data_IF_003930808102
#
_entry.id   IF_003930808102
#
_cell.length_a   1.000
_cell.length_b   1.000
_cell.length_c   1.000
_cell.angle_alpha   90.00
_cell.angle_beta   90.00
_cell.angle_gamma   90.00
#
_symmetry.space_group_name_H-M   'P 1'
#
loop_
_entity.id
_entity.type
_entity.pdbx_description
1 polymer ?
#
# COMPACT_ATOMS: atom_id res chain seq x y z
N UNK A 1 -7.74 -13.73 16.01
CA UNK A 1 -6.76 -13.15 16.51
C UNK A 1 -5.87 -12.00 15.15
N UNK A 2 -5.96 -10.73 15.19
CA UNK A 2 -5.37 -10.60 13.96
C UNK A 2 -4.01 -9.95 13.32
N UNK A 3 -3.37 -10.51 12.85
CA UNK A 3 -2.01 -10.13 12.52
C UNK A 3 -1.75 -8.99 11.41
N UNK A 4 -1.17 -8.18 11.89
CA UNK A 4 -0.34 -7.25 10.88
C UNK A 4 0.87 -7.35 10.27
N UNK A 5 1.49 -7.64 9.21
CA UNK A 5 2.57 -7.54 8.89
C UNK A 5 3.01 -7.13 7.78
N UNK A 6 4.51 -6.61 7.76
CA UNK A 6 5.11 -6.67 6.22
C UNK A 6 5.48 -8.16 5.92
N UNK A 7 5.26 -7.71 4.17
CA UNK A 7 5.31 -8.28 3.33
C UNK A 7 6.99 -8.13 2.79
N UNK A 8 7.98 -9.18 3.22
CA UNK A 8 9.20 -8.53 2.85
C UNK A 8 9.28 -9.42 1.07
N UNK A 9 10.48 -8.77 0.33
CA UNK A 9 10.70 -9.69 -0.64
C UNK A 9 12.45 -9.77 -0.55
N UNK A 10 12.75 -10.93 0.26
CA UNK A 10 14.04 -11.38 0.63
C UNK A 10 14.52 -10.57 1.70
N UNK A 11 15.93 -9.90 2.32
CA UNK A 11 16.12 -9.06 3.00
C UNK A 11 16.02 -7.97 3.24
N UNK A 12 15.48 -7.31 1.51
CA UNK A 12 15.83 -5.56 1.40
C UNK A 12 14.49 -5.69 0.82
N UNK A 13 13.75 -3.90 1.24
CA UNK A 13 12.84 -3.55 1.11
C UNK A 13 12.95 -2.28 0.24
N UNK A 14 11.77 -1.90 -0.83
CA UNK A 14 11.94 -0.79 -1.41
C UNK A 14 11.94 0.74 -0.64
N UNK A 15 13.24 1.24 -0.88
CA UNK A 15 13.03 2.54 0.12
C UNK A 15 11.57 3.30 0.09
N UNK A 16 11.06 3.42 -1.30
CA UNK A 16 9.80 4.18 -1.24
C UNK A 16 8.07 3.51 -1.03
N UNK A 17 8.32 1.80 -0.96
CA UNK A 17 7.06 1.31 -1.07
C UNK A 17 7.11 0.08 -0.18
N UNK A 18 5.90 0.68 0.50
CA UNK A 18 5.66 -1.10 2.34
C UNK A 18 4.94 -1.63 1.60
N UNK A 19 4.71 -3.07 1.45
CA UNK A 19 3.70 -3.56 1.26
C UNK A 19 3.21 -4.58 2.76
N UNK A 20 2.34 -4.28 3.07
CA UNK A 20 1.79 -5.21 4.06
C UNK A 20 0.63 -5.49 3.67
N UNK A 21 0.72 -7.08 4.52
CA UNK A 21 -0.68 -7.93 4.56
C UNK A 21 -1.61 -7.37 6.18
N UNK A 22 -2.68 -7.78 5.78
CA UNK A 22 -3.47 -7.63 7.29
C UNK A 22 -4.62 -8.81 6.91
N UNK A 23 -4.55 -9.68 8.25
CA UNK A 23 -5.00 -10.62 7.98
C UNK A 23 -6.37 -10.11 9.26
N UNK A 24 -7.20 -11.10 8.31
CA UNK A 24 -8.94 -10.79 9.43
C UNK A 24 -9.56 -9.82 8.72
N UNK A 25 -10.23 -9.44 9.51
CA UNK A 25 -11.49 -8.42 9.13
C UNK A 25 -10.84 -6.89 10.05
N UNK A 26 -11.48 -5.90 8.91
CA UNK A 26 -11.18 -4.39 9.36
C UNK A 26 -12.59 -4.20 9.86
N UNK A 27 -12.97 -4.20 11.01
CA UNK A 27 -14.00 -3.38 11.67
C UNK A 27 -13.77 -2.61 13.25
N UNK A 28 -14.77 -1.87 13.81
CA UNK A 28 -14.71 -1.40 14.48
C UNK A 28 -13.76 -1.55 15.65
N UNK A 29 -13.44 -2.83 16.34
CA UNK A 29 -12.71 -3.35 17.14
C UNK A 29 -10.88 -3.17 16.91
N UNK A 30 -11.27 -3.49 15.60
CA UNK A 30 -9.75 -3.33 15.04
C UNK A 30 -8.60 -2.42 14.58
N UNK A 31 -9.92 -1.24 14.22
CA UNK A 31 -9.34 0.37 13.48
C UNK A 31 -7.83 0.69 14.41
N UNK A 32 -7.89 0.60 16.08
CA UNK A 32 -7.11 1.12 16.70
C UNK A 32 -6.09 0.64 16.67
N UNK A 33 -5.61 -0.93 16.16
CA UNK A 33 -4.53 -1.55 16.03
C UNK A 33 -4.24 -1.53 15.09
N UNK A 34 -4.75 -1.12 13.33
CA UNK A 34 -4.20 -1.16 12.16
C UNK A 34 -3.79 0.02 12.45
N UNK A 35 -4.43 1.31 12.79
CA UNK A 35 -4.10 2.49 12.37
C UNK A 35 -2.93 2.84 13.26
N UNK A 36 -2.19 1.82 14.45
CA UNK A 36 -1.67 2.86 14.88
C UNK A 36 -0.07 1.77 14.78
N UNK A 37 -0.04 0.63 13.74
CA UNK A 37 0.72 -0.17 13.12
C UNK A 37 0.93 0.92 11.94
N UNK A 38 -0.25 0.97 11.08
CA UNK A 38 0.23 1.89 9.68
C UNK A 38 1.27 3.28 10.13
N UNK A 39 0.93 4.24 11.70
CA UNK A 39 1.58 5.35 11.88
C UNK A 39 2.70 4.73 12.34
N UNK A 40 3.15 3.47 12.93
CA UNK A 40 4.63 3.01 13.10
C UNK A 40 5.07 2.72 12.24
N UNK A 41 4.28 2.35 10.85
CA UNK A 41 5.65 2.03 9.61
C UNK A 41 5.74 3.54 8.98
N UNK A 42 4.90 4.59 9.08
CA UNK A 42 5.24 5.53 8.95
C UNK A 42 6.47 6.32 9.23
N UNK A 43 6.60 6.25 10.61
CA UNK A 43 7.20 6.99 11.60
C UNK A 43 8.49 6.39 11.47
N UNK A 44 8.36 5.07 11.53
CA UNK A 44 10.13 4.17 11.13
C UNK A 44 10.44 4.55 9.84
N UNK A 45 9.53 4.50 9.21
CA UNK A 45 10.29 4.56 7.59
C UNK A 45 9.71 5.60 6.91
N UNK A 46 9.76 7.06 6.87
CA UNK A 46 9.01 8.13 6.38
C UNK A 46 9.19 8.31 4.56
N UNK A 47 9.76 7.56 4.42
CA UNK A 47 10.57 7.72 2.79
C UNK A 47 9.63 6.68 2.14
N UNK A 48 9.00 5.70 2.61
CA UNK A 48 7.86 4.48 2.01
C UNK A 48 6.73 5.14 2.53
N UNK A 49 6.75 6.45 0.96
CA UNK A 49 4.78 7.26 0.91
C UNK A 49 4.03 5.85 0.19
N UNK A 50 4.33 5.29 -0.26
CA UNK A 50 3.42 4.65 -1.08
C UNK A 50 3.21 3.11 -0.08
N UNK A 51 1.92 2.64 0.51
CA UNK A 51 1.93 2.22 1.16
C UNK A 51 0.83 0.98 0.07
N UNK A 52 1.13 -0.42 0.08
CA UNK A 52 0.23 -1.31 -0.92
C UNK A 52 0.01 -2.02 -0.07
N UNK A 53 -1.57 -2.60 0.27
CA UNK A 53 -2.15 -3.40 0.77
C UNK A 53 -2.42 -4.65 0.33
N UNK A 54 -2.09 -5.72 0.79
CA UNK A 54 -2.33 -6.95 0.35
C UNK A 54 -4.02 -7.17 1.18
N UNK A 55 -4.86 -7.56 0.33
CA UNK A 55 -6.03 -7.47 0.77
C UNK A 55 -6.75 -8.75 0.43
N UNK A 56 -6.18 -10.52 0.36
CA UNK A 56 -6.40 -11.50 -0.05
C UNK A 56 -6.75 -11.91 1.41
N UNK A 57 -5.95 -11.23 2.52
CA UNK A 57 -6.19 -11.70 3.40
C UNK A 57 -7.80 -11.23 4.37
N UNK A 58 -7.91 -10.05 3.77
CA UNK A 58 -9.33 -9.05 4.84
C UNK A 58 -10.15 -9.67 4.21
N UNK A 59 -10.94 -10.48 5.04
CA UNK A 59 -12.60 -10.66 4.92
C UNK A 59 -13.61 -10.34 5.16
N UNK A 60 -13.58 -9.35 5.50
CA UNK A 60 -14.23 -8.33 5.88
C UNK A 60 -13.66 -6.82 6.60
N UNK A 61 -14.62 -6.12 5.75
CA UNK A 61 -14.45 -4.10 5.93
C UNK A 61 -16.01 -3.96 6.48
N UNK A 62 -16.24 -3.27 7.51
CA UNK A 62 -17.39 -2.45 7.62
C UNK A 62 -16.92 -0.80 7.73
N UNK A 63 -18.48 -0.56 7.79
CA UNK A 63 -17.84 1.04 7.89
C UNK A 63 -16.93 1.58 8.42
N UNK A 64 -16.08 1.48 10.26
CA UNK A 64 -14.90 1.84 10.61
C UNK A 64 -13.87 1.49 9.72
N UNK A 65 -13.65 0.19 9.45
CA UNK A 65 -12.54 -0.05 8.44
C UNK A 65 -12.43 0.61 7.32
N UNK A 66 -13.65 0.77 6.71
CA UNK A 66 -13.24 1.72 5.37
C UNK A 66 -13.09 2.87 5.48
N UNK A 67 -13.77 3.94 6.67
CA UNK A 67 -13.14 5.03 6.94
C UNK A 67 -11.62 5.55 7.30
N UNK A 68 -11.20 4.47 8.52
CA UNK A 68 -10.10 4.60 8.33
C UNK A 68 -8.70 4.30 7.32
N UNK A 69 -9.46 3.65 6.05
CA UNK A 69 -8.79 3.23 4.96
C UNK A 69 -8.80 4.41 4.22
N UNK A 70 -10.03 5.49 4.37
CA UNK A 70 -10.21 6.32 3.29
C UNK A 70 -9.09 7.89 4.28
N UNK A 71 -9.00 7.69 5.51
CA UNK A 71 -8.22 8.62 6.19
C UNK A 71 -6.51 8.29 5.84
N UNK A 72 -6.45 7.41 5.82
CA UNK A 72 -4.74 6.72 5.20
C UNK A 72 -4.60 7.37 4.25
N UNK A 73 -5.33 7.14 3.12
CA UNK A 73 -5.38 7.15 1.61
C UNK A 73 -5.19 8.91 1.57
N UNK A 74 -5.86 9.47 2.35
CA UNK A 74 -5.92 10.92 2.38
C UNK A 74 -4.74 11.73 2.65
N UNK A 75 -4.17 10.71 4.15
CA UNK A 75 -2.82 10.64 4.89
C UNK A 75 -1.95 11.03 4.00
N UNK A 76 -2.21 9.72 3.05
CA UNK A 76 -1.02 9.59 2.27
C UNK A 76 -0.82 10.62 1.09
N UNK A 77 -1.60 10.34 0.18
CA UNK A 77 -1.99 11.71 -1.16
C UNK A 77 -1.64 12.94 -0.51
N UNK A 78 -1.89 13.52 0.82
CA UNK A 78 -1.37 15.01 1.45
C UNK A 78 0.24 14.47 1.58
N UNK A 79 1.11 13.67 1.62
CA UNK A 79 2.50 13.54 1.83
C UNK A 79 2.80 13.08 0.72
N UNK A 80 2.62 13.28 -0.88
CA UNK A 80 3.11 12.76 -2.26
C UNK A 80 2.85 11.27 -2.00
N UNK A 81 2.62 10.44 -1.41
CA UNK A 81 2.52 9.30 -1.30
C UNK A 81 1.16 8.85 -1.94
N UNK A 82 0.71 6.92 -1.89
CA UNK A 82 -0.59 6.67 -2.38
C UNK A 82 -0.31 5.20 -1.28
N UNK A 83 -1.97 4.93 -0.95
CA UNK A 83 -2.51 3.68 -0.75
C UNK A 83 -2.65 3.31 -1.71
N UNK A 84 -2.29 1.69 -2.59
CA UNK A 84 -2.48 0.97 -3.57
C UNK A 84 -3.19 -0.40 -2.34
N UNK A 85 -4.10 -1.38 -3.21
CA UNK A 85 -4.50 -2.62 -2.41
C UNK A 85 -4.60 -3.53 -3.80
N UNK A 86 -4.26 -4.80 -3.42
CA UNK A 86 -4.25 -5.78 -4.46
C UNK A 86 -5.19 -6.74 -4.09
N UNK A 87 -5.84 -7.54 -4.58
CA UNK A 87 -6.54 -9.10 -4.73
C UNK A 87 -7.77 -8.88 -3.30
N UNK A 88 -8.09 -7.19 -3.52
CA UNK A 88 -9.32 -7.43 -2.36
C UNK A 88 -10.65 -8.77 -2.85
N UNK A 89 -10.73 -9.45 -1.62
CA UNK A 89 -12.26 -9.84 -2.01
C UNK A 89 -13.64 -9.02 -2.15
N UNK A 90 -14.31 -10.03 -2.72
CA UNK A 90 -15.53 -9.05 -3.15
C UNK A 90 -16.23 -8.54 -2.45
N UNK A 91 -16.80 -8.82 -0.48
CA UNK A 91 -16.90 -7.85 0.43
C UNK A 91 -16.01 -6.91 0.68
N UNK A 92 -14.83 -6.90 0.57
CA UNK A 92 -14.46 -5.59 0.76
C UNK A 92 -14.16 -4.71 -0.13
N UNK A 93 -14.02 -4.86 -1.67
CA UNK A 93 -14.10 -4.01 -2.66
C UNK A 93 -15.79 -3.46 -2.45
N UNK A 94 -16.55 -4.51 -2.42
CA UNK A 94 -18.42 -3.57 -2.68
C UNK A 94 -18.55 -2.68 -1.79
N UNK A 95 -17.67 -2.76 -0.12
CA UNK A 95 -17.97 -1.60 0.92
C UNK A 95 -16.69 -0.13 0.02
N UNK A 96 -15.47 -0.81 -0.38
CA UNK A 96 -14.84 0.71 -0.59
C UNK A 96 -15.62 1.02 -1.73
N UNK A 97 -15.95 0.34 -2.41
CA UNK A 97 -16.69 1.09 -3.77
C UNK A 97 -17.87 1.92 -3.43
N UNK A 98 -18.56 1.79 -2.15
CA UNK A 98 -19.83 2.96 -1.97
C UNK A 98 -19.72 4.42 -2.23
N UNK A 99 -19.86 5.20 -2.62
CA UNK A 99 -19.71 6.56 -2.99
C UNK A 99 -19.36 7.34 -1.69
N UNK A 100 -19.54 6.93 -0.78
CA UNK A 100 -18.65 7.87 0.31
C UNK A 100 -16.84 7.75 0.60
N UNK A 101 -16.80 6.61 0.03
CA UNK A 101 -15.40 6.01 -0.39
C UNK A 101 -14.68 6.02 -1.33
N UNK A 102 -15.39 5.64 -2.48
CA UNK A 102 -14.87 5.56 -3.56
C UNK A 102 -14.44 6.83 -4.11
N UNK A 103 -15.04 7.84 -3.72
CA UNK A 103 -14.66 9.22 -4.36
C UNK A 103 -12.64 9.86 -3.61
N UNK A 104 -12.61 8.74 -2.74
CA UNK A 104 -11.03 9.34 -2.04
C UNK A 104 -10.28 7.78 -2.56
N UNK A 105 -10.77 6.39 -1.91
CA UNK A 105 -10.04 5.19 -2.65
C UNK A 105 -10.47 4.72 -4.01
N UNK A 106 -10.15 5.55 -5.39
CA UNK A 106 -10.67 4.71 -6.76
C UNK A 106 -10.38 3.70 -7.43
N UNK A 107 -10.78 3.78 -8.35
CA UNK A 107 -10.45 2.04 -8.95
C UNK A 107 -9.19 2.28 -9.46
N UNK A 108 -8.57 3.04 -9.67
CA UNK A 108 -7.19 3.04 -10.20
C UNK A 108 -6.16 2.94 -9.04
N UNK A 109 -6.81 2.79 -8.25
CA UNK A 109 -5.75 2.17 -6.58
C UNK A 109 -5.72 0.90 -6.63
N UNK A 110 -7.07 0.27 -6.99
CA UNK A 110 -7.20 -1.15 -6.97
C UNK A 110 -6.98 -1.86 -7.65
N UNK A 111 -6.19 -3.47 -7.59
CA UNK A 111 -5.81 -4.18 -8.92
C UNK A 111 -6.00 -5.80 -8.18
N UNK A 112 -6.13 -6.15 -9.17
CA UNK A 112 -6.47 -7.74 -9.28
C UNK A 112 -5.39 -8.47 -8.91
N UNK A 113 -4.06 -8.27 -9.18
CA UNK A 113 -3.01 -8.77 -9.25
C UNK A 113 -2.27 -8.01 -8.43
N UNK A 114 -1.02 -8.65 -7.83
CA UNK A 114 1.02 -8.08 -7.12
C UNK A 114 1.53 -7.26 -8.37
N UNK A 115 1.42 -8.16 -9.43
CA UNK A 115 2.12 -7.24 -10.10
C UNK A 115 1.53 -6.29 -10.84
N UNK A 116 0.72 -5.71 -11.06
CA UNK A 116 -0.26 -4.98 -11.24
C UNK A 116 -0.90 -3.53 -10.54
N UNK A 117 -0.48 -4.32 -9.35
CA UNK A 117 -0.43 -3.19 -8.10
C UNK A 117 1.10 -2.36 -7.93
N UNK A 118 2.11 -3.50 -8.44
CA UNK A 118 3.45 -3.27 -8.02
C UNK A 118 3.78 -2.55 -8.82
N UNK A 119 3.45 -2.74 -10.36
CA UNK A 119 3.91 -1.87 -11.34
C UNK A 119 3.35 -0.14 -11.13
N UNK A 120 1.92 -0.36 -10.94
CA UNK A 120 1.77 1.19 -10.45
C UNK A 120 2.62 2.14 -9.49
N UNK A 121 2.67 1.17 -8.26
CA UNK A 121 3.41 1.72 -7.28
C UNK A 121 4.78 2.45 -7.95
N UNK A 122 5.66 1.22 -8.60
CA UNK A 122 6.79 1.64 -8.61
C UNK A 122 6.55 2.60 -9.72
N UNK A 123 6.12 2.62 -10.94
CA UNK A 123 5.77 4.11 -11.20
C UNK A 123 5.18 5.08 -10.64
N UNK A 124 5.02 5.20 -9.83
CA UNK A 124 4.55 6.59 -8.72
C UNK A 124 5.39 6.92 -7.83
N UNK A 125 6.76 6.23 -7.76
CA UNK A 125 8.15 6.33 -7.05
C UNK A 125 8.74 7.37 -7.82
N UNK A 126 9.39 8.66 -6.56
CA UNK A 126 10.06 8.89 -7.21
C UNK A 126 11.45 8.92 -7.87
N UNK A 127 11.83 9.09 -9.24
CA UNK A 127 12.70 8.64 -10.37
C UNK A 127 14.17 8.65 -9.90
N UNK A 128 14.01 9.65 -9.01
CA UNK A 128 15.70 10.49 -8.55
C UNK A 128 16.32 9.55 -7.53
N UNK A 129 14.99 9.11 -6.74
CA UNK A 129 15.75 7.68 -5.82
C UNK A 129 15.70 6.51 -6.55
N UNK A 130 15.06 6.12 -7.12
CA UNK A 130 15.33 5.44 -8.14
C UNK A 130 16.82 4.89 -9.12
N UNK A 131 16.72 6.17 -9.51
CA UNK A 131 17.95 6.21 -9.68
C UNK A 131 19.30 5.74 -9.32
N UNK A 132 19.03 6.04 -7.73
CA UNK A 132 20.57 5.77 -7.21
C UNK A 132 20.36 4.49 -6.01
N UNK A 133 18.88 3.94 -6.60
CA UNK A 133 18.82 2.29 -5.34
C UNK A 133 19.31 1.65 -6.11
N UNK A 134 20.20 0.82 -4.85
CA UNK A 134 21.04 -0.28 -5.56
C UNK A 134 19.99 -1.51 -4.60
N UNK A 135 18.94 -1.38 -4.07
CA UNK A 135 17.85 -2.69 -3.93
C UNK A 135 17.55 -2.95 -5.39
N UNK A 136 16.53 -2.01 -5.98
CA UNK A 136 15.68 -2.23 -7.11
C UNK A 136 14.76 -3.69 -6.60
N UNK A 137 14.14 -3.58 -5.47
CA UNK A 137 13.37 -4.91 -5.01
C UNK A 137 12.84 -5.69 -5.87
N UNK A 138 11.98 -4.83 -7.03
CA UNK A 138 11.43 -5.48 -7.71
C UNK A 138 11.60 -5.90 -9.44
N UNK A 139 11.23 -6.56 -9.77
CA UNK A 139 11.47 -6.72 -10.97
C UNK A 139 11.15 -5.22 -12.61
N UNK A 140 9.41 -4.87 -11.72
CA UNK A 140 9.52 -4.03 -12.22
C UNK A 140 10.08 -2.32 -12.10
N UNK A 141 10.98 -2.70 -11.63
CA UNK A 141 12.07 -1.58 -11.48
C UNK A 141 13.02 -1.40 -12.36
N UNK A 142 13.16 -2.35 -13.11
CA UNK A 142 13.39 -2.21 -14.51
C UNK A 142 12.95 -0.75 -15.46
N UNK A 143 11.63 -0.47 -15.35
CA UNK A 143 11.22 0.50 -16.19
C UNK A 143 11.74 2.15 -15.42
N UNK A 144 12.18 2.07 -14.33
CA UNK A 144 12.83 3.07 -13.47
C UNK A 144 14.08 3.76 -13.88
N UNK A 145 14.50 4.69 -14.29
CA UNK A 145 15.74 5.30 -13.99
C UNK A 145 17.12 4.43 -12.92
N UNK A 146 18.38 4.30 -13.63
CA UNK A 146 19.24 3.66 -12.92
C UNK A 146 20.89 3.89 -13.17
N UNK A 147 21.19 5.06 -12.68
CA UNK A 147 22.33 5.64 -12.54
C UNK A 147 23.51 4.79 -12.82
N UNK A 148 23.81 3.48 -12.43
CA UNK A 148 24.52 2.83 -12.72
C UNK A 148 24.69 2.18 -13.90
N UNK A 149 23.60 2.66 -14.91
CA UNK A 149 23.83 2.21 -16.22
C UNK A 149 24.38 3.15 -17.02
N UNK A 150 24.68 3.81 -16.60
CA UNK A 150 25.03 5.33 -17.33
C UNK A 150 26.53 5.25 -17.44
N UNK A 151 27.38 4.51 -16.62
CA UNK A 151 28.65 4.22 -15.99
C UNK A 151 29.02 3.58 -17.53
#
# INVERSE_FOLDING_TARGET
>A
QRKFAPVEHGQQECPQIKIVRVEGALYFGAVNNVSESLAQFSEQYPQQKILLLMGKSINFVDIAGAEMLVQEAKKRAKEGGKLLFYSLRQGALEMLRKPDYASVIKNDLIFQTKHEAVRNAVAACNGSICAKCEVRAFKECSQQPNDALLK
#
